data_IF_649825522351
#
_entry.id   IF_649825522351
#
_cell.length_a   1.000
_cell.length_b   1.000
_cell.length_c   1.000
_cell.angle_alpha   90.00
_cell.angle_beta   90.00
_cell.angle_gamma   90.00
#
_symmetry.space_group_name_H-M   'P 1'
#
loop_
_entity.id
_entity.type
_entity.pdbx_description
1 polymer ?
#
# COMPACT_ATOMS: atom_id res chain seq x y z
N UNK A 1 -0.65 17.54 -5.67
CA UNK A 1 -0.04 16.29 -6.71
C UNK A 1 0.13 15.05 -6.69
N UNK A 2 -0.97 14.19 -7.69
CA UNK A 2 -1.34 12.59 -7.42
C UNK A 2 -0.35 11.99 -7.90
N UNK A 3 0.79 11.21 -7.46
CA UNK A 3 1.84 10.46 -8.20
C UNK A 3 1.08 8.83 -8.25
N UNK A 4 -0.24 8.45 -7.45
CA UNK A 4 -0.73 7.17 -7.72
C UNK A 4 -1.87 7.98 -7.80
N UNK A 5 -2.95 6.98 -8.56
CA UNK A 5 -4.16 6.91 -8.93
C UNK A 5 -5.10 6.46 -8.59
N UNK A 6 -6.23 5.29 -8.55
CA UNK A 6 -7.45 4.30 -8.90
C UNK A 6 -6.71 3.23 -9.34
N UNK A 7 -6.38 3.67 -10.85
CA UNK A 7 -5.94 2.67 -11.99
C UNK A 7 -4.57 2.26 -11.63
N UNK A 8 -3.33 2.55 -10.48
CA UNK A 8 -2.91 2.37 -9.76
C UNK A 8 -3.27 1.16 -9.04
N UNK A 9 -4.31 0.84 -8.77
CA UNK A 9 -4.39 -0.73 -7.85
C UNK A 9 -5.20 -1.83 -8.50
N UNK A 10 -4.90 -2.63 -8.46
CA UNK A 10 -5.26 -3.88 -9.27
C UNK A 10 -5.51 -4.99 -7.97
N UNK A 11 -6.46 -4.54 -6.70
CA UNK A 11 -6.57 -5.93 -5.45
C UNK A 11 -8.30 -5.90 -5.86
N UNK A 12 -8.44 -7.02 -6.18
CA UNK A 12 -9.95 -7.17 -6.70
C UNK A 12 -11.21 -7.19 -5.24
N UNK A 13 -10.22 -7.55 -4.40
CA UNK A 13 -11.28 -7.88 -3.10
C UNK A 13 -11.65 -6.35 -2.87
N UNK A 14 -10.55 -5.42 -2.70
CA UNK A 14 -10.12 -4.01 -1.99
C UNK A 14 -10.62 -3.12 -3.13
N UNK A 15 -12.02 -2.61 -2.70
CA UNK A 15 -12.61 -1.33 -3.36
C UNK A 15 -12.28 -0.16 -3.08
N UNK A 16 -10.80 0.43 -3.34
CA UNK A 16 -10.62 1.85 -2.81
C UNK A 16 -11.10 2.77 -3.54
N UNK A 17 -10.99 3.96 -2.67
CA UNK A 17 -11.74 5.36 -2.94
C UNK A 17 -11.17 6.64 -3.05
N UNK A 18 -11.04 7.93 -3.57
CA UNK A 18 -10.10 8.68 -3.45
C UNK A 18 -9.47 8.94 -2.03
N UNK A 19 -10.03 8.78 -1.13
CA UNK A 19 -9.85 9.25 0.38
C UNK A 19 -8.32 8.31 0.69
N UNK A 20 -8.49 7.08 0.01
CA UNK A 20 -7.41 6.48 0.27
C UNK A 20 -6.45 6.43 -0.57
N UNK A 21 -6.52 7.12 -1.70
CA UNK A 21 -5.49 7.27 -2.86
C UNK A 21 -4.68 8.46 -2.11
N UNK A 22 -5.54 9.36 -1.19
CA UNK A 22 -4.92 10.71 -0.78
C UNK A 22 -4.07 10.09 0.33
N UNK A 23 -4.40 9.07 1.08
CA UNK A 23 -3.81 9.02 1.70
C UNK A 23 -2.24 8.12 1.57
N UNK A 24 -2.12 7.36 0.44
CA UNK A 24 -1.51 6.62 -0.20
C UNK A 24 -0.38 7.82 -0.95
N UNK A 25 -0.66 9.04 -1.38
CA UNK A 25 -0.15 9.95 -1.46
C UNK A 25 0.31 11.18 -0.63
N UNK A 26 -0.27 11.22 0.54
CA UNK A 26 0.40 11.47 1.44
C UNK A 26 1.41 11.05 2.23
N UNK A 27 1.26 9.51 1.81
CA UNK A 27 2.41 8.86 2.97
C UNK A 27 3.77 8.67 1.63
N UNK A 28 3.43 9.18 0.25
CA UNK A 28 4.78 9.10 -0.54
C UNK A 28 5.48 10.53 -0.46
N UNK A 29 4.80 11.31 0.03
CA UNK A 29 5.13 12.80 0.54
C UNK A 29 5.59 13.26 1.64
N UNK A 30 5.06 12.14 2.68
CA UNK A 30 5.64 12.35 4.08
C UNK A 30 6.92 11.56 3.94
N UNK A 31 7.73 10.43 3.42
CA UNK A 31 7.98 9.64 3.11
C UNK A 31 9.39 10.48 2.57
N UNK A 32 9.06 11.17 1.07
CA UNK A 32 10.11 12.30 0.64
C UNK A 32 10.65 13.52 1.57
N UNK A 33 9.93 13.67 2.36
CA UNK A 33 10.47 15.12 3.12
C UNK A 33 11.25 14.55 4.76
N UNK A 34 11.20 12.89 5.17
CA UNK A 34 11.52 12.55 5.67
C UNK A 34 13.17 12.50 5.39
N UNK A 35 13.36 12.02 3.99
CA UNK A 35 14.71 11.91 3.56
C UNK A 35 14.84 12.74 2.52
N UNK A 36 14.50 14.53 2.92
CA UNK A 36 15.02 15.61 2.10
C UNK A 36 14.81 15.44 1.12
N UNK A 37 13.80 14.31 0.39
CA UNK A 37 14.28 14.51 -1.10
C UNK A 37 13.02 15.53 -1.76
N UNK A 38 13.50 15.36 -3.00
CA UNK A 38 12.31 16.01 -4.02
C UNK A 38 11.89 14.90 -5.29
N UNK A 39 10.34 15.10 -5.08
CA UNK A 39 9.72 13.90 -5.89
C UNK A 39 9.99 14.29 -7.52
N UNK A 40 10.38 13.55 -8.46
CA UNK A 40 10.52 14.07 -9.69
C UNK A 40 9.50 12.86 -10.50
N UNK A 41 8.93 13.75 -11.66
CA UNK A 41 8.20 12.49 -12.43
C UNK A 41 9.43 12.54 -13.99
N UNK A 42 8.93 10.82 -14.25
CA UNK A 42 8.02 10.07 -13.70
C UNK A 42 8.58 9.20 -12.35
N UNK A 43 7.30 9.03 -11.61
CA UNK A 43 7.57 8.67 -10.07
C UNK A 43 7.83 7.23 -9.99
N UNK A 44 9.10 6.74 -9.34
CA UNK A 44 9.85 5.61 -9.54
C UNK A 44 8.79 4.57 -8.86
N UNK A 45 8.71 3.32 -9.93
CA UNK A 45 7.62 2.27 -9.32
C UNK A 45 7.44 1.76 -7.90
N UNK A 46 8.73 1.75 -7.02
CA UNK A 46 9.20 1.68 -5.86
C UNK A 46 8.31 2.46 -5.19
N UNK A 47 8.37 3.61 -5.38
CA UNK A 47 7.33 4.69 -4.58
C UNK A 47 6.03 4.73 -4.60
N UNK A 48 5.81 4.81 -6.51
CA UNK A 48 4.07 4.42 -6.90
C UNK A 48 3.91 3.10 -5.74
N UNK A 49 4.40 2.10 -5.20
CA UNK A 49 4.07 1.00 -4.86
C UNK A 49 3.92 1.23 -3.41
N UNK A 50 5.01 1.81 -2.98
CA UNK A 50 4.38 3.05 -1.27
C UNK A 50 3.10 2.79 -1.04
N UNK A 51 2.93 4.16 -1.80
CA UNK A 51 1.45 4.68 -2.18
C UNK A 51 0.51 3.89 -2.49
N UNK A 52 0.60 2.84 -3.44
CA UNK A 52 -1.06 2.02 -3.19
C UNK A 52 -0.56 0.77 -2.10
N UNK A 53 0.53 0.59 -1.22
CA UNK A 53 0.54 -0.35 0.20
C UNK A 53 -0.68 0.18 0.69
N UNK A 54 0.06 1.81 0.94
CA UNK A 54 -0.80 2.71 2.25
C UNK A 54 -1.82 2.98 2.07
N UNK A 55 -2.66 3.09 0.41
CA UNK A 55 -4.03 3.16 0.30
C UNK A 55 -4.91 1.96 0.38
N UNK A 56 -4.03 0.91 0.22
CA UNK A 56 -4.64 -0.25 0.26
C UNK A 56 -4.69 -0.84 2.17
N UNK A 57 -3.50 -0.21 3.05
CA UNK A 57 -3.71 -0.31 4.57
C UNK A 57 -5.19 0.59 4.94
N UNK A 58 -5.03 1.79 4.18
CA UNK A 58 -6.31 2.41 5.39
C UNK A 58 -7.74 1.93 4.99
N UNK A 59 -8.00 1.39 3.56
CA UNK A 59 -9.36 0.44 3.10
C UNK A 59 -9.58 -0.54 4.00
N UNK A 60 -8.16 -1.43 3.92
CA UNK A 60 -8.41 -2.68 5.24
C UNK A 60 -8.93 -2.51 6.50
N UNK A 61 -8.45 -1.12 6.75
CA UNK A 61 -8.97 -0.79 8.70
C UNK A 61 -9.92 -0.16 8.34
N UNK A 62 -10.55 -0.01 7.48
CA UNK A 62 -11.95 0.84 7.48
C UNK A 62 -12.69 -0.23 7.40
N UNK A 63 -12.32 -1.53 6.79
CA UNK A 63 -13.33 -2.97 6.43
C UNK A 63 -12.71 -4.01 7.54
N UNK A 64 -11.82 -3.83 7.90
CA UNK A 64 -11.66 -5.12 8.99
C UNK A 64 -12.71 -4.85 10.01
N UNK A 65 -13.11 -6.38 10.14
CA UNK A 65 -14.60 -7.20 11.25
C UNK A 65 -15.92 -6.59 10.29
N UNK A 66 -15.69 -6.47 9.03
CA UNK A 66 -16.76 -5.89 7.73
C UNK A 66 -16.86 -7.28 7.22
N UNK A 67 -16.18 -8.48 7.08
CA UNK A 67 -16.21 -9.62 5.97
C UNK A 67 -17.31 -10.34 6.22
N UNK A 68 -18.29 -10.66 5.37
CA UNK A 68 -19.51 -11.26 6.15
C UNK A 68 -19.15 -12.41 5.36
N UNK A 69 -17.77 -13.60 5.16
CA UNK A 69 -17.55 -14.46 4.80
C UNK A 69 -16.80 -15.20 6.37
N UNK A 70 -16.67 -14.17 7.50
CA UNK A 70 -16.26 -14.35 8.71
C UNK A 70 -16.85 -15.25 9.27
N UNK A 71 -16.76 -16.69 9.39
CA UNK A 71 -17.74 -17.32 10.24
C UNK A 71 -17.79 -17.15 11.93
N UNK A 72 -18.50 -16.43 12.64
CA UNK A 72 -18.53 -16.35 13.88
C UNK A 72 -18.74 -17.86 14.41
N UNK A 73 -17.86 -19.32 14.22
CA UNK A 73 -18.31 -20.45 14.76
C UNK A 73 -17.72 -20.20 16.32
N UNK A 74 -18.32 -20.55 17.05
CA UNK A 74 -18.51 -20.18 18.33
C UNK A 74 -17.15 -21.10 19.22
N UNK A 75 -16.43 -20.42 20.50
CA UNK A 75 -15.56 -21.06 20.68
C UNK A 75 -13.86 -21.57 20.31
N UNK A 76 -14.22 -21.43 19.09
CA UNK A 76 -12.93 -22.02 17.72
C UNK A 76 -13.23 -21.28 16.70
N UNK A 77 -13.44 -20.07 16.90
CA UNK A 77 -13.51 -18.84 15.60
C UNK A 77 -12.11 -18.41 15.27
N UNK A 78 -11.58 -18.93 13.51
CA UNK A 78 -10.35 -18.69 13.27
C UNK A 78 -10.05 -17.03 13.09
N UNK A 79 -8.70 -16.52 14.32
CA UNK A 79 -8.87 -15.41 13.88
C UNK A 79 -8.52 -14.93 12.94
N UNK A 80 -8.34 -16.16 11.36
CA UNK A 80 -7.86 -15.79 10.29
C UNK A 80 -8.68 -15.60 9.15
N UNK A 81 -9.85 -15.73 9.74
CA UNK A 81 -11.06 -15.34 8.59
C UNK A 81 -11.31 -14.53 8.25
N UNK A 82 -11.04 -13.49 8.25
CA UNK A 82 -11.24 -12.09 7.90
C UNK A 82 -10.22 -11.84 6.81
N UNK A 83 -10.34 -11.76 5.65
CA UNK A 83 -9.96 -11.24 4.72
C UNK A 83 -9.23 -9.74 4.64
N UNK A 84 -9.95 -8.99 4.97
CA UNK A 84 -9.55 -7.42 5.33
C UNK A 84 -8.41 -7.61 6.04
N UNK A 85 -8.17 -8.31 7.19
CA UNK A 85 -7.15 -8.39 8.17
C UNK A 85 -6.26 -9.07 7.89
N UNK A 86 -5.93 -10.14 7.02
CA UNK A 86 -5.38 -10.82 6.38
C UNK A 86 -4.29 -10.01 5.22
N UNK A 87 -5.05 -9.20 4.01
CA UNK A 87 -4.67 -8.00 3.28
C UNK A 87 -4.07 -6.84 3.94
N UNK A 88 -4.30 -6.87 5.35
CA UNK A 88 -4.23 -5.53 5.92
C UNK A 88 -2.40 -5.95 6.80
N UNK A 89 -2.06 -6.97 7.17
CA UNK A 89 -0.65 -7.68 7.65
C UNK A 89 0.07 -7.50 6.27
N UNK A 90 -0.60 -8.15 4.91
CA UNK A 90 0.09 -8.10 3.74
C UNK A 90 0.47 -6.87 3.41
N UNK A 91 0.31 -5.65 2.90
CA UNK A 91 0.24 -4.66 2.90
C UNK A 91 0.93 -3.91 4.00
N UNK A 92 1.00 -3.93 4.57
CA UNK A 92 1.91 -3.21 6.21
C UNK A 92 2.97 -4.30 5.68
N UNK A 93 3.06 -5.37 6.28
CA UNK A 93 4.39 -5.80 5.69
C UNK A 93 5.70 -5.28 4.60
N UNK A 94 4.87 -5.53 3.32
CA UNK A 94 4.97 -4.87 1.78
C UNK A 94 5.61 -2.99 2.66
N UNK A 95 4.70 -2.54 2.87
CA UNK A 95 5.09 -0.97 2.93
C UNK A 95 6.17 -0.91 4.26
N UNK A 96 6.25 -1.50 4.98
CA UNK A 96 7.46 -1.55 6.26
C UNK A 96 8.93 -1.92 5.08
N UNK A 97 8.59 -3.01 4.49
CA UNK A 97 9.83 -3.46 4.19
C UNK A 97 10.19 -2.54 3.13
N UNK A 98 9.21 -1.77 2.22
CA UNK A 98 9.77 -0.43 1.09
C UNK A 98 10.31 0.51 1.68
N UNK A 99 9.93 1.11 2.98
CA UNK A 99 9.67 2.02 3.68
C UNK A 99 11.42 1.88 4.23
N UNK A 100 12.00 0.40 4.76
CA UNK A 100 12.63 0.24 5.07
C UNK A 100 14.51 0.56 4.81
N UNK A 101 13.95 -0.19 3.25
CA UNK A 101 14.78 0.33 1.53
C UNK A 101 15.03 1.54 1.16
N UNK A 102 14.11 2.16 1.46
CA UNK A 102 14.18 3.64 0.62
C UNK A 102 15.07 4.87 1.15
N UNK A 103 15.90 5.36 -0.05
CA UNK A 103 16.80 6.36 -0.13
C UNK A 103 15.88 7.49 -0.80
N UNK A 104 16.91 8.42 -0.61
CA UNK A 104 16.66 10.03 -1.20
C UNK A 104 16.59 9.71 -2.97
N UNK A 105 17.65 8.84 -2.98
CA UNK A 105 17.70 8.69 -5.07
C UNK A 105 16.65 8.00 -5.21
N UNK A 106 15.81 6.90 -4.55
CA UNK A 106 14.15 6.86 -5.15
C UNK A 106 13.45 7.53 -5.55
N UNK A 107 13.16 8.58 -5.11
CA UNK A 107 12.67 9.98 -4.82
C UNK A 107 12.76 10.89 -6.42
N UNK A 108 14.17 10.85 -6.55
CA UNK A 108 15.31 11.48 -7.30
C UNK A 108 15.46 11.50 -9.35
N UNK A 109 15.76 11.66 -9.89
CA UNK A 109 16.57 11.68 -11.65
C UNK A 109 17.36 10.58 -11.65
N UNK A 110 18.52 10.60 -10.70
CA UNK A 110 19.35 9.36 -10.57
C UNK A 110 18.83 8.08 -10.54
N UNK A 111 18.42 7.37 -11.92
CA UNK A 111 18.96 5.76 -11.95
C UNK A 111 18.73 5.58 -10.58
N UNK A 112 17.42 5.34 -9.64
CA UNK A 112 16.43 4.56 -8.94
C UNK A 112 16.48 3.28 -9.29
N UNK A 113 17.91 2.37 -9.41
CA UNK A 113 17.85 1.03 -9.58
C UNK A 113 16.62 0.35 -10.03
N UNK A 114 15.50 0.03 -11.07
CA UNK A 114 14.34 -0.43 -11.34
C UNK A 114 14.27 -1.81 -10.07
N UNK A 115 14.29 -1.55 -8.88
CA UNK A 115 13.22 -2.50 -8.09
C UNK A 115 11.90 -2.47 -8.10
N UNK A 116 11.15 -3.51 -9.29
CA UNK A 116 10.68 -4.34 -9.79
C UNK A 116 10.00 -5.40 -8.75
N UNK A 117 8.57 -4.37 -8.19
CA UNK A 117 8.16 -5.14 -7.03
C UNK A 117 6.96 -5.46 -7.61
N UNK A 118 6.81 -6.00 -8.88
CA UNK A 118 5.72 -7.14 -9.69
C UNK A 118 4.62 -7.60 -8.51
N UNK A 119 3.22 -7.51 -9.14
CA UNK A 119 1.93 -7.52 -8.75
C UNK A 119 1.91 -7.83 -7.05
N UNK A 120 1.47 -7.82 -6.49
CA UNK A 120 0.94 -8.26 -4.98
C UNK A 120 -0.32 -9.07 -5.56
N UNK A 121 -0.03 -10.00 -5.93
CA UNK A 121 -0.71 -11.68 -6.49
C UNK A 121 -0.23 -12.83 -5.67
N UNK A 122 -1.21 -13.21 -4.34
CA UNK A 122 -1.03 -14.41 -4.26
C UNK A 122 -2.56 -15.10 -4.47
N UNK A 123 -2.36 -16.13 -5.52
CA UNK A 123 -3.89 -17.21 -5.86
C UNK A 123 -4.10 -17.82 -4.20
#
# INVERSE_FOLDING_TARGET
>A
MSYITLNDIFDEVLTCTDEDITVGNDTIAREARRLHAKIVDPVAPIIKRLGVCAACCNRCLMQAGTDPTTTFNGANGVEYSDVYAQKLKMYRTEMDRIISTLTAEDFGAMGGRARYSIPLHRS
#
